data_IF_075492288197
#
_entry.id   IF_075492288197
#
_cell.length_a   1.000
_cell.length_b   1.000
_cell.length_c   1.000
_cell.angle_alpha   90.00
_cell.angle_beta   90.00
_cell.angle_gamma   90.00
#
_symmetry.space_group_name_H-M   'P 1'
#
loop_
_entity.id
_entity.type
_entity.pdbx_description
1 polymer ?
#
# COMPACT_ATOMS: atom_id res chain seq x y z
N UNK A 1 -4.47 -48.56 19.49
CA UNK A 1 -4.56 -47.39 18.01
C UNK A 1 -4.02 -47.26 16.99
N UNK A 2 -4.01 -47.50 16.34
CA UNK A 2 -2.79 -47.38 14.69
C UNK A 2 -2.94 -46.29 14.36
N UNK A 3 -1.98 -45.29 13.86
CA UNK A 3 -1.58 -44.00 13.06
C UNK A 3 -1.88 -44.19 11.24
N UNK A 4 -2.71 -43.70 10.81
CA UNK A 4 -2.12 -43.56 9.40
C UNK A 4 -0.98 -43.69 9.08
N UNK A 5 -0.10 -44.75 8.07
CA UNK A 5 0.94 -44.58 8.15
C UNK A 5 1.28 -43.31 6.81
N UNK A 6 0.29 -43.10 5.97
CA UNK A 6 0.56 -41.55 4.68
C UNK A 6 -0.53 -40.54 5.40
N UNK A 7 -0.16 -39.33 5.27
CA UNK A 7 -1.14 -38.05 5.65
C UNK A 7 -1.59 -37.83 3.91
N UNK A 8 -2.65 -37.21 3.49
CA UNK A 8 -2.80 -36.59 2.57
C UNK A 8 -2.85 -34.88 3.22
N UNK A 9 -1.90 -34.37 2.89
CA UNK A 9 -1.53 -32.71 2.82
C UNK A 9 -2.34 -32.02 1.79
N UNK A 10 -3.09 -30.72 2.32
CA UNK A 10 -3.95 -30.22 1.55
C UNK A 10 -3.81 -29.10 2.21
N UNK A 11 -3.95 -27.57 1.47
CA UNK A 11 -3.69 -26.37 1.65
C UNK A 11 -4.87 -25.87 1.11
N UNK A 12 -5.46 -25.51 1.64
CA UNK A 12 -7.13 -24.63 2.05
C UNK A 12 -6.59 -22.88 2.28
N UNK A 13 -5.83 -22.43 3.35
CA UNK A 13 -5.82 -21.31 3.18
C UNK A 13 -4.56 -20.48 3.41
N UNK A 14 -3.04 -21.09 2.05
CA UNK A 14 -2.19 -20.21 2.26
C UNK A 14 -2.21 -19.08 1.99
N UNK A 15 -1.76 -18.12 2.51
CA UNK A 15 -1.25 -16.66 2.49
C UNK A 15 0.39 -16.57 2.06
N UNK A 16 0.54 -16.70 0.68
CA UNK A 16 2.30 -16.68 0.36
C UNK A 16 2.29 -15.07 0.42
N UNK A 17 3.86 -14.68 0.91
CA UNK A 17 3.96 -13.85 1.03
C UNK A 17 5.28 -13.51 0.39
N UNK A 18 5.11 -12.05 -0.53
CA UNK A 18 6.54 -12.09 -1.81
C UNK A 18 7.59 -10.76 -1.16
N UNK A 19 8.71 -10.71 -0.59
CA UNK A 19 8.89 -9.77 -0.38
C UNK A 19 10.35 -9.10 -1.40
N UNK A 20 10.93 -8.29 -1.45
CA UNK A 20 12.06 -7.73 -2.19
C UNK A 20 12.76 -5.86 -1.76
N UNK A 21 13.84 -6.20 -1.62
CA UNK A 21 14.38 -4.76 -1.72
C UNK A 21 14.68 -4.59 -3.15
N UNK A 22 13.98 -3.06 -3.13
CA UNK A 22 14.20 -1.99 -4.35
C UNK A 22 14.62 -0.67 -3.70
N UNK A 23 15.74 -0.61 -4.07
CA UNK A 23 16.72 1.25 -3.39
C UNK A 23 16.39 1.91 -4.23
N UNK A 24 16.61 1.55 -5.56
CA UNK A 24 17.12 2.04 -6.70
C UNK A 24 16.47 3.53 -7.32
N UNK A 25 15.12 3.72 -6.41
CA UNK A 25 13.99 4.74 -6.39
C UNK A 25 13.65 5.16 -5.43
N UNK A 26 13.88 4.59 -3.89
CA UNK A 26 13.04 4.94 -2.90
C UNK A 26 13.67 6.39 -2.56
N UNK A 27 14.52 6.87 -3.00
CA UNK A 27 15.38 8.21 -2.41
C UNK A 27 14.04 9.19 -3.02
N UNK A 28 14.15 9.09 -4.51
CA UNK A 28 12.91 9.88 -5.46
C UNK A 28 11.41 9.92 -4.95
N UNK A 29 11.35 8.85 -4.31
CA UNK A 29 10.00 8.11 -3.87
C UNK A 29 9.80 9.12 -2.45
N UNK A 30 10.97 8.97 -1.43
CA UNK A 30 10.79 9.66 -0.37
C UNK A 30 10.62 10.77 -0.36
N UNK A 31 11.72 12.08 -1.34
CA UNK A 31 11.64 12.99 -1.60
C UNK A 31 9.96 13.85 -1.78
N UNK A 32 9.76 13.39 -2.97
CA UNK A 32 8.17 13.19 -3.62
C UNK A 32 7.21 13.15 -2.18
N UNK A 33 7.22 12.16 -1.59
CA UNK A 33 6.39 11.67 -0.34
C UNK A 33 6.22 13.12 0.69
N UNK A 34 7.44 13.33 1.16
CA UNK A 34 7.77 14.19 1.83
C UNK A 34 6.60 15.51 1.43
N UNK A 35 6.83 16.03 0.30
CA UNK A 35 6.59 17.03 -0.59
C UNK A 35 4.85 16.43 -0.05
N UNK A 36 4.07 15.79 -0.64
CA UNK A 36 2.42 15.61 -0.64
C UNK A 36 2.11 15.53 0.86
N UNK A 37 3.08 15.22 1.85
CA UNK A 37 2.91 14.67 3.26
C UNK A 37 2.74 16.28 3.78
N UNK A 38 3.92 17.46 3.36
CA UNK A 38 3.39 18.73 3.98
C UNK A 38 2.17 19.42 3.48
N UNK A 39 1.45 19.44 2.18
CA UNK A 39 0.59 19.51 1.29
C UNK A 39 -0.33 19.19 2.32
N UNK A 40 -1.01 17.81 2.85
CA UNK A 40 -1.77 16.96 3.61
C UNK A 40 -1.81 17.56 4.78
N UNK A 41 -0.47 17.86 5.45
CA UNK A 41 -0.60 18.28 6.81
C UNK A 41 -1.06 20.05 7.20
N UNK A 42 -0.93 20.75 5.73
CA UNK A 42 -1.81 22.36 5.17
C UNK A 42 -3.03 22.04 5.30
N UNK A 43 -3.57 20.94 4.73
CA UNK A 43 -4.87 20.87 4.31
C UNK A 43 -5.95 20.39 5.59
N UNK A 44 -5.63 19.70 6.29
CA UNK A 44 -6.10 18.68 7.46
C UNK A 44 -6.06 19.78 8.55
N UNK A 45 -4.97 20.45 8.94
CA UNK A 45 -4.82 21.06 9.78
C UNK A 45 -6.06 22.04 10.61
N UNK A 46 -6.92 22.67 10.00
CA UNK A 46 -7.95 23.27 10.39
C UNK A 46 -9.04 21.82 10.54
N UNK A 47 -9.13 21.26 10.39
CA UNK A 47 -10.08 20.44 10.46
C UNK A 47 -9.51 19.31 11.84
N UNK A 48 -8.28 19.42 12.11
CA UNK A 48 -7.79 18.63 13.13
C UNK A 48 -7.82 19.76 14.30
N UNK A 49 -7.34 20.69 13.81
CA UNK A 49 -7.92 21.58 15.17
C UNK A 49 -9.30 22.34 15.56
N UNK A 50 -9.72 21.86 14.55
CA UNK A 50 -11.61 22.06 14.83
C UNK A 50 -11.95 20.92 16.01
N UNK A 51 -11.64 19.73 15.38
CA UNK A 51 -11.97 18.37 16.49
C UNK A 51 -11.28 18.58 17.45
N UNK A 52 -9.95 19.06 17.66
CA UNK A 52 -9.79 18.90 18.92
C UNK A 52 -10.20 20.25 19.82
N UNK A 53 -10.52 21.28 19.29
CA UNK A 53 -11.64 21.82 19.88
C UNK A 53 -12.52 21.68 20.71
N UNK A 54 -13.27 20.79 20.14
CA UNK A 54 -14.62 19.61 20.40
C UNK A 54 -14.65 19.16 20.98
N UNK A 55 -13.44 18.28 21.23
CA UNK A 55 -13.60 16.55 22.30
C UNK A 55 -12.28 17.54 22.87
N UNK A 56 -11.54 18.63 23.48
CA UNK A 56 -10.74 18.40 23.91
C UNK A 56 -9.45 17.81 23.38
N UNK A 57 -8.18 17.95 23.96
CA UNK A 57 -6.57 17.38 23.95
C UNK A 57 -7.13 15.74 24.51
N UNK A 58 -7.83 15.52 24.88
CA UNK A 58 -8.01 13.88 25.45
C UNK A 58 -8.61 12.79 24.42
N UNK A 59 -8.80 13.12 23.23
CA UNK A 59 -8.97 11.97 22.12
C UNK A 59 -7.83 12.82 20.69
N UNK A 60 -6.93 12.42 21.34
CA UNK A 60 -5.71 12.59 20.55
C UNK A 60 -5.78 10.55 19.83
N UNK A 61 -6.32 11.41 18.89
CA UNK A 61 -6.77 10.03 17.94
C UNK A 61 -5.52 10.01 16.89
N UNK A 62 -4.30 9.91 17.09
CA UNK A 62 -3.32 10.24 16.43
C UNK A 62 -3.37 10.79 14.99
N UNK A 63 -2.69 11.92 14.81
CA UNK A 63 -2.97 12.52 13.81
C UNK A 63 -2.48 11.98 12.33
N UNK A 64 -3.11 11.62 11.38
CA UNK A 64 -2.63 10.66 10.79
C UNK A 64 -2.82 11.64 8.97
N UNK A 65 -2.21 12.05 8.67
CA UNK A 65 -2.05 12.85 7.50
C UNK A 65 -1.51 11.93 6.58
N UNK A 66 -2.97 11.88 5.38
CA UNK A 66 -2.62 11.48 4.30
C UNK A 66 -2.96 12.27 2.50
N UNK A 67 -1.76 11.91 1.67
CA UNK A 67 -2.43 12.75 0.73
C UNK A 67 -3.91 12.88 -0.37
N UNK A 68 -3.77 13.36 -0.98
CA UNK A 68 -5.08 12.82 -2.25
C UNK A 68 -4.69 11.96 -3.12
N UNK A 69 -5.44 10.82 -3.81
CA UNK A 69 -4.84 10.12 -5.02
C UNK A 69 -3.63 10.62 -5.74
N UNK A 70 -2.24 9.64 -5.82
CA UNK A 70 -1.32 10.03 -6.51
C UNK A 70 -0.92 8.97 -8.00
N UNK A 71 -2.00 8.21 -8.45
CA UNK A 71 -2.66 7.68 -9.59
C UNK A 71 -2.39 8.92 -10.83
N UNK A 72 -1.72 8.42 -11.41
CA UNK A 72 -1.52 9.17 -13.01
C UNK A 72 -0.48 10.81 -12.43
N UNK A 73 0.00 10.41 -10.99
CA UNK A 73 0.90 11.12 -10.67
C UNK A 73 2.33 10.96 -11.62
N UNK A 74 3.06 11.84 -12.45
CA UNK A 74 4.16 11.10 -13.52
C UNK A 74 5.80 11.18 -11.82
N UNK A 75 5.67 11.30 -11.00
CA UNK A 75 6.66 11.29 -10.15
C UNK A 75 6.47 9.85 -9.14
N UNK A 76 5.23 9.27 -9.48
CA UNK A 76 4.91 7.73 -8.78
C UNK A 76 4.67 6.55 -10.37
N UNK A 77 5.03 7.38 -11.24
CA UNK A 77 4.76 6.31 -12.26
C UNK A 77 5.43 5.34 -11.82
N UNK A 78 6.47 5.03 -12.07
CA UNK A 78 7.65 4.15 -11.67
C UNK A 78 7.72 2.94 -10.61
N UNK A 79 7.18 3.61 -9.53
CA UNK A 79 6.39 3.00 -8.67
C UNK A 79 5.30 1.78 -8.98
N UNK A 80 4.21 2.76 -9.56
CA UNK A 80 2.86 2.18 -10.49
C UNK A 80 3.33 0.99 -11.31
N UNK A 81 3.96 1.21 -11.84
CA UNK A 81 4.76 0.41 -13.07
C UNK A 81 5.17 -0.79 -12.27
N UNK A 82 6.07 -0.83 -11.41
CA UNK A 82 6.64 -2.03 -10.70
C UNK A 82 5.60 -2.72 -10.00
N UNK A 83 4.86 -1.81 -9.10
CA UNK A 83 3.72 -2.86 -8.46
C UNK A 83 2.93 -3.22 -9.26
N UNK A 84 2.39 -2.61 -10.66
CA UNK A 84 1.68 -3.22 -11.17
C UNK A 84 2.40 -4.56 -12.30
N UNK A 85 3.16 -4.71 -12.90
CA UNK A 85 4.09 -5.35 -13.02
C UNK A 85 4.63 -6.94 -12.39
N UNK A 86 5.07 -6.22 -11.20
CA UNK A 86 5.20 -7.60 -10.31
C UNK A 86 3.60 -8.34 -9.80
N UNK A 87 2.73 -7.72 -9.93
CA UNK A 87 1.69 -8.68 -9.34
C UNK A 87 1.22 -9.20 -10.60
N UNK A 88 1.09 -8.73 -11.74
CA UNK A 88 1.20 -9.88 -12.48
C UNK A 88 1.88 -10.88 -12.91
N UNK A 89 3.30 -10.71 -12.92
CA UNK A 89 4.09 -11.94 -12.17
C UNK A 89 3.93 -12.97 -11.44
N UNK A 90 3.36 -12.54 -10.64
CA UNK A 90 2.99 -12.95 -9.49
C UNK A 90 2.02 -14.07 -9.89
N UNK A 91 1.48 -13.26 -9.84
CA UNK A 91 -0.36 -14.24 -10.79
C UNK A 91 -0.42 -14.62 -11.70
N UNK A 92 0.41 -14.52 -12.62
CA UNK A 92 0.79 -15.71 -13.58
C UNK A 92 1.56 -16.78 -13.13
N UNK A 93 2.61 -16.43 -12.38
CA UNK A 93 3.55 -18.02 -11.68
C UNK A 93 2.46 -18.88 -10.70
N UNK A 94 1.62 -18.39 -10.21
CA UNK A 94 0.63 -18.86 -9.10
C UNK A 94 -0.53 -19.81 -9.82
N UNK A 95 -0.20 -19.35 -11.44
CA UNK A 95 -1.16 -20.12 -12.40
C UNK A 95 -2.47 -19.60 -12.94
N UNK A 96 -2.93 -17.99 -12.56
CA UNK A 96 -3.99 -17.47 -13.12
C UNK A 96 -3.99 -17.14 -14.62
N UNK A 97 -4.91 -17.43 -14.87
CA UNK A 97 -5.04 -17.06 -16.60
C UNK A 97 -4.84 -15.60 -16.88
N UNK A 98 -3.82 -14.68 -17.30
CA UNK A 98 -4.15 -13.14 -17.10
C UNK A 98 -4.38 -12.48 -18.66
N UNK A 99 -4.95 -13.76 -19.46
CA UNK A 99 -4.40 -13.53 -21.08
C UNK A 99 -5.53 -12.34 -21.09
N UNK A 100 -6.78 -12.38 -20.87
CA UNK A 100 -8.44 -11.20 -20.98
C UNK A 100 -8.09 -10.48 -19.82
N UNK A 101 -6.94 -10.14 -18.61
CA UNK A 101 -7.40 -9.91 -18.03
C UNK A 101 -5.75 -8.41 -17.67
N UNK A 102 -6.05 -7.62 -17.63
CA UNK A 102 -5.22 -5.95 -16.76
C UNK A 102 -4.75 -6.23 -15.05
N UNK A 103 -3.70 -6.12 -15.22
CA UNK A 103 -3.44 -5.74 -13.36
C UNK A 103 -2.85 -4.28 -12.86
N UNK A 104 -3.99 -3.41 -12.59
CA UNK A 104 -3.35 -1.91 -12.42
C UNK A 104 -3.35 -1.45 -10.97
N UNK A 105 -3.07 -0.53 -10.40
CA UNK A 105 -3.32 -0.16 -9.31
C UNK A 105 -3.86 1.02 -9.35
N UNK A 106 -4.95 0.95 -8.24
CA UNK A 106 -6.45 1.99 -8.07
C UNK A 106 -6.00 2.70 -7.65
N UNK A 107 -5.42 2.31 -6.02
CA UNK A 107 -5.48 3.80 -5.30
C UNK A 107 -3.94 3.60 -4.99
N UNK A 108 -3.55 4.95 -4.69
CA UNK A 108 -2.07 4.75 -4.41
C UNK A 108 -2.04 6.52 -3.60
N UNK A 109 -1.59 6.48 -2.47
CA UNK A 109 -1.40 7.81 -1.65
C UNK A 109 -0.09 7.45 -0.30
N UNK A 110 0.12 8.53 0.05
CA UNK A 110 1.46 8.75 1.06
C UNK A 110 0.47 9.34 2.76
N UNK A 111 1.53 8.43 3.59
CA UNK A 111 0.69 8.55 5.22
C UNK A 111 1.58 8.69 6.14
N UNK A 112 1.51 9.17 6.96
CA UNK A 112 2.59 9.79 7.59
C UNK A 112 1.34 9.65 9.09
N UNK A 113 1.73 8.94 9.89
CA UNK A 113 1.43 8.72 11.11
C UNK A 113 1.80 9.10 12.34
#
# INVERSE_FOLDING_TARGET
>A
MSFPKKLNLEHYFSSPVWWADETKFVKKLNKASDKYIKHAQKRLKKDIDKRNKEFGNKGDMGHVFHSTSLIGDPKFKQLQDYIGGTCYNLLDEMGFDLSNHQVFVTELWVQEF
#
